data_IF_431926049027
#
_entry.id   IF_431926049027
#
_cell.length_a   1.000
_cell.length_b   1.000
_cell.length_c   1.000
_cell.angle_alpha   90.00
_cell.angle_beta   90.00
_cell.angle_gamma   90.00
#
_symmetry.space_group_name_H-M   'P 1'
#
loop_
_entity.id
_entity.type
_entity.pdbx_description
1 polymer ?
#
# COMPACT_ATOMS: atom_id res chain seq x y z
N UNK A 1 23.82 -18.31 -14.48
CA UNK A 1 22.84 -19.50 -15.73
C UNK A 1 24.28 -19.41 -16.74
N UNK A 2 24.52 -17.55 -17.49
CA UNK A 2 25.67 -17.51 -17.98
C UNK A 2 27.28 -17.77 -17.70
N UNK A 3 26.72 -17.04 -16.48
CA UNK A 3 28.25 -17.44 -15.63
C UNK A 3 28.49 -18.63 -15.02
N UNK A 4 27.38 -19.60 -14.56
CA UNK A 4 27.21 -20.47 -13.92
C UNK A 4 27.59 -19.68 -12.44
N UNK A 5 27.40 -19.26 -11.75
CA UNK A 5 27.10 -19.06 -10.49
C UNK A 5 25.36 -19.36 -10.06
N UNK A 6 25.57 -19.45 -8.50
CA UNK A 6 24.52 -19.32 -8.10
C UNK A 6 23.63 -18.58 -7.57
N UNK A 7 22.64 -18.35 -7.40
CA UNK A 7 21.66 -17.30 -7.41
C UNK A 7 21.21 -17.34 -6.25
N UNK A 8 20.87 -15.75 -5.23
CA UNK A 8 20.53 -15.74 -4.38
C UNK A 8 19.24 -14.87 -4.21
N UNK A 9 17.62 -15.31 -4.23
CA UNK A 9 16.60 -14.12 -3.71
C UNK A 9 15.77 -14.97 -2.93
N UNK A 10 14.96 -13.86 -2.13
CA UNK A 10 14.14 -14.41 -1.08
C UNK A 10 14.99 -15.29 -0.01
N UNK A 11 15.90 -14.73 0.96
CA UNK A 11 17.35 -15.68 1.68
C UNK A 11 16.54 -17.04 0.80
N UNK A 12 17.03 -18.08 -0.34
CA UNK A 12 17.03 -18.92 -0.93
C UNK A 12 17.93 -19.01 -2.00
N UNK A 13 19.17 -20.16 -1.77
CA UNK A 13 20.32 -20.09 -3.10
C UNK A 13 19.44 -20.86 -3.90
N UNK A 14 19.59 -20.74 -5.02
CA UNK A 14 19.21 -21.38 -6.66
C UNK A 14 20.31 -21.70 -7.19
N UNK A 15 20.86 -22.88 -7.42
CA UNK A 15 21.91 -23.65 -8.11
C UNK A 15 21.77 -23.09 -9.47
N UNK A 16 23.08 -22.72 -10.18
CA UNK A 16 22.80 -22.55 -12.10
C UNK A 16 22.42 -23.83 -12.47
N UNK A 17 21.68 -23.10 -13.54
CA UNK A 17 20.54 -24.34 -14.31
C UNK A 17 19.75 -25.17 -13.70
N UNK A 18 19.12 -24.85 -12.49
CA UNK A 18 18.33 -25.59 -11.85
C UNK A 18 16.43 -24.52 -12.75
N UNK A 19 15.81 -25.03 -12.63
CA UNK A 19 14.59 -24.54 -13.45
C UNK A 19 14.21 -23.67 -12.57
N UNK A 20 13.87 -23.23 -11.15
CA UNK A 20 13.74 -22.49 -10.40
C UNK A 20 14.77 -21.09 -10.96
N UNK A 21 16.12 -21.39 -10.72
CA UNK A 21 17.19 -20.47 -10.89
C UNK A 21 16.64 -19.84 -12.24
N UNK A 22 16.07 -20.30 -13.72
CA UNK A 22 15.53 -19.99 -14.71
C UNK A 22 14.54 -19.18 -14.84
N UNK A 23 13.30 -19.74 -14.15
CA UNK A 23 12.13 -19.09 -13.84
C UNK A 23 12.95 -17.48 -12.88
N UNK A 24 13.36 -17.38 -12.21
CA UNK A 24 14.22 -15.94 -11.50
C UNK A 24 14.28 -14.95 -12.25
N UNK A 25 15.24 -15.88 -13.37
CA UNK A 25 16.59 -15.14 -14.09
C UNK A 25 15.46 -14.43 -15.45
N UNK A 26 14.56 -15.19 -15.50
CA UNK A 26 13.29 -14.87 -16.76
C UNK A 26 12.61 -13.32 -16.16
N UNK A 27 12.24 -13.37 -14.86
CA UNK A 27 11.66 -12.16 -13.98
C UNK A 27 12.59 -11.10 -14.15
N UNK A 28 13.75 -11.28 -13.79
CA UNK A 28 14.84 -10.25 -13.94
C UNK A 28 14.86 -9.83 -15.10
N UNK A 29 15.31 -10.62 -15.95
CA UNK A 29 15.47 -10.33 -18.01
C UNK A 29 14.31 -9.28 -18.31
N UNK A 30 13.04 -9.82 -17.94
CA UNK A 30 11.63 -9.46 -18.18
C UNK A 30 11.24 -8.06 -18.03
N UNK A 31 11.81 -7.82 -16.04
CA UNK A 31 12.04 -6.16 -16.00
C UNK A 31 13.17 -5.64 -16.17
N UNK A 32 14.04 -5.92 -16.55
CA UNK A 32 15.30 -5.23 -17.48
C UNK A 32 14.83 -4.73 -18.65
N UNK A 33 14.38 -5.55 -19.01
CA UNK A 33 13.98 -4.79 -20.71
C UNK A 33 12.91 -3.67 -20.97
N UNK A 34 12.08 -3.78 -19.35
CA UNK A 34 10.93 -3.21 -19.42
C UNK A 34 11.31 -1.69 -18.76
N UNK A 35 12.33 -1.65 -18.12
CA UNK A 35 13.07 -0.62 -17.56
C UNK A 35 13.65 0.15 -18.52
N UNK A 36 14.64 -0.72 -19.43
CA UNK A 36 15.33 -0.02 -20.46
C UNK A 36 14.63 0.68 -21.41
N UNK A 37 13.55 -0.01 -21.70
CA UNK A 37 12.08 0.61 -22.96
C UNK A 37 12.08 1.81 -22.52
N UNK A 38 11.95 1.43 -21.00
CA UNK A 38 10.98 3.32 -20.53
C UNK A 38 11.88 4.07 -20.19
N UNK A 39 13.44 3.62 -19.86
CA UNK A 39 14.40 4.63 -20.26
C UNK A 39 14.79 5.31 -20.94
N UNK A 40 14.79 4.96 -21.74
CA UNK A 40 14.77 5.95 -23.68
C UNK A 40 13.85 7.03 -23.70
N UNK A 41 12.35 6.47 -22.89
CA UNK A 41 11.39 7.68 -23.82
C UNK A 41 11.76 9.32 -23.25
N UNK A 42 12.33 9.12 -21.85
CA UNK A 42 12.03 10.73 -21.20
C UNK A 42 13.56 11.09 -21.86
N UNK A 43 14.76 10.91 -22.38
CA UNK A 43 15.69 11.69 -23.51
C UNK A 43 15.08 11.63 -25.03
N UNK A 44 14.31 11.09 -25.52
CA UNK A 44 13.78 11.14 -26.70
C UNK A 44 12.66 11.91 -26.30
N UNK A 45 11.72 12.14 -25.50
CA UNK A 45 10.41 12.99 -25.39
C UNK A 45 11.00 14.32 -25.44
N UNK A 46 12.77 14.74 -24.51
CA UNK A 46 13.18 15.56 -24.38
C UNK A 46 13.70 15.86 -25.37
N UNK A 47 14.45 15.57 -26.42
CA UNK A 47 14.77 15.95 -27.75
C UNK A 47 14.30 16.32 -29.12
N UNK A 48 13.03 15.22 -29.14
CA UNK A 48 12.12 15.01 -30.23
C UNK A 48 10.88 15.47 -30.41
N UNK A 49 10.54 15.74 -29.15
CA UNK A 49 9.06 16.02 -28.87
C UNK A 49 8.72 17.07 -29.39
N UNK A 50 9.08 17.86 -30.35
CA UNK A 50 8.56 19.04 -31.33
C UNK A 50 8.93 18.82 -32.90
N UNK A 51 9.56 17.42 -32.80
CA UNK A 51 9.53 17.39 -34.41
C UNK A 51 8.78 17.30 -34.82
N UNK A 52 8.02 17.71 -35.84
CA UNK A 52 7.15 17.53 -36.66
C UNK A 52 6.56 16.31 -37.54
N UNK A 53 7.83 15.73 -37.92
CA UNK A 53 7.91 14.84 -38.69
C UNK A 53 8.24 13.27 -37.81
N UNK A 54 8.71 13.51 -36.17
CA UNK A 54 8.40 12.26 -35.58
C UNK A 54 6.92 12.51 -35.09
N UNK A 55 6.23 13.80 -34.94
CA UNK A 55 4.99 13.58 -34.39
C UNK A 55 4.01 12.73 -35.23
N UNK A 56 4.48 13.42 -36.28
CA UNK A 56 3.27 12.86 -38.00
C UNK A 56 3.39 11.50 -38.15
N UNK A 57 4.77 10.85 -37.71
CA UNK A 57 5.14 9.39 -38.31
C UNK A 57 4.38 8.63 -36.71
N UNK A 58 4.74 8.77 -35.78
CA UNK A 58 5.15 7.79 -34.73
C UNK A 58 4.06 8.22 -33.28
N UNK A 59 3.62 9.61 -33.40
CA UNK A 59 2.23 9.84 -31.98
C UNK A 59 1.22 9.85 -32.36
N UNK A 60 0.49 9.14 -31.36
CA UNK A 60 -1.09 9.42 -31.52
C UNK A 60 -1.47 10.49 -32.39
N UNK A 61 -2.64 10.59 -32.70
CA UNK A 61 -3.62 11.74 -32.70
C UNK A 61 -3.25 12.73 -31.77
N UNK A 62 -3.80 12.53 -30.31
CA UNK A 62 -3.68 12.74 -29.39
C UNK A 62 -2.84 13.64 -29.03
N UNK A 63 -2.11 13.29 -29.39
CA UNK A 63 -0.41 13.73 -28.86
C UNK A 63 0.51 15.21 -30.08
N UNK A 64 -0.40 14.93 -30.83
CA UNK A 64 0.13 15.68 -32.27
C UNK A 64 0.04 17.17 -31.70
N UNK A 65 -0.59 17.90 -30.94
CA UNK A 65 -0.38 19.27 -30.14
C UNK A 65 0.35 18.95 -29.59
N UNK A 66 0.89 20.53 -29.73
CA UNK A 66 2.49 21.06 -28.45
C UNK A 66 1.80 20.97 -27.11
N UNK A 67 0.44 21.38 -26.87
CA UNK A 67 -0.20 21.42 -25.72
C UNK A 67 -0.09 20.52 -24.97
N UNK A 68 -0.33 18.99 -25.81
CA UNK A 68 -0.73 17.82 -25.19
C UNK A 68 0.53 17.04 -25.09
N UNK A 69 1.38 17.26 -25.80
CA UNK A 69 2.95 16.29 -25.45
C UNK A 69 3.45 17.03 -24.48
N UNK A 70 3.25 18.21 -23.89
CA UNK A 70 3.66 19.36 -23.00
C UNK A 70 3.40 18.42 -21.84
N UNK A 71 2.10 18.29 -21.78
CA UNK A 71 1.20 17.11 -20.65
C UNK A 71 1.79 16.12 -19.83
N UNK A 72 1.69 14.96 -21.23
CA UNK A 72 2.14 13.97 -21.25
C UNK A 72 3.50 14.04 -20.40
N UNK A 73 4.51 15.29 -21.12
CA UNK A 73 6.11 14.95 -20.34
C UNK A 73 6.07 15.35 -19.07
N UNK A 74 4.79 16.48 -18.88
CA UNK A 74 4.93 16.99 -17.09
C UNK A 74 4.15 15.94 -16.80
N UNK A 75 3.28 15.35 -16.87
CA UNK A 75 3.01 14.12 -16.04
C UNK A 75 3.69 12.98 -16.08
N UNK A 76 4.57 12.49 -16.99
CA UNK A 76 5.99 11.36 -16.92
C UNK A 76 6.60 11.93 -16.02
N UNK A 77 7.24 13.16 -15.32
CA UNK A 77 8.15 13.79 -15.17
C UNK A 77 7.75 13.51 -13.55
N UNK A 78 6.28 13.83 -13.51
CA UNK A 78 5.86 13.80 -11.88
C UNK A 78 5.69 12.26 -11.73
N UNK A 79 5.27 10.99 -12.39
CA UNK A 79 6.03 9.61 -12.25
C UNK A 79 7.05 9.80 -11.59
N UNK A 80 7.84 9.60 -12.55
CA UNK A 80 9.20 9.51 -11.59
C UNK A 80 9.70 9.89 -10.39
N UNK A 81 9.20 11.56 -10.56
CA UNK A 81 9.52 12.32 -9.03
C UNK A 81 9.10 11.63 -8.25
N UNK A 82 7.65 11.04 -7.74
CA UNK A 82 6.49 10.43 -7.28
C UNK A 82 7.58 8.66 -6.81
N UNK A 83 7.99 8.27 -7.83
CA UNK A 83 8.87 6.96 -7.59
C UNK A 83 9.91 7.20 -6.58
N UNK A 84 11.02 8.64 -6.99
CA UNK A 84 11.95 8.49 -7.05
C UNK A 84 12.40 9.00 -5.09
N UNK A 85 11.23 9.74 -4.96
CA UNK A 85 10.78 10.41 -3.57
C UNK A 85 9.83 9.67 -2.81
N UNK A 86 9.28 9.01 -2.89
CA UNK A 86 8.23 8.42 -2.20
C UNK A 86 8.26 6.36 -2.39
N UNK A 87 7.80 6.39 -3.45
CA UNK A 87 7.99 4.69 -3.81
C UNK A 87 9.19 4.09 -3.41
N UNK A 88 10.20 4.45 -4.45
CA UNK A 88 11.57 3.37 -4.13
C UNK A 88 12.01 3.76 -2.55
N UNK A 89 11.53 4.94 -1.78
CA UNK A 89 12.35 4.73 -0.56
C UNK A 89 11.94 3.90 0.18
N UNK A 90 10.21 3.70 0.16
CA UNK A 90 8.95 2.90 0.74
C UNK A 90 9.82 1.47 0.27
N UNK A 91 9.67 1.10 -0.80
CA UNK A 91 10.61 -0.22 -1.11
C UNK A 91 11.70 -0.31 -0.64
N UNK A 92 12.96 0.18 -0.29
CA UNK A 92 13.60 0.04 0.33
C UNK A 92 13.72 -0.15 1.65
N UNK A 93 12.72 0.85 2.49
CA UNK A 93 12.55 0.40 4.02
C UNK A 93 11.75 -0.82 4.33
N UNK A 94 10.70 -1.12 3.33
CA UNK A 94 10.18 -2.42 3.69
C UNK A 94 11.05 -3.58 2.98
N UNK A 95 12.93 -3.76 2.45
CA UNK A 95 13.06 -4.53 1.96
C UNK A 95 12.47 -5.35 0.40
N UNK A 96 12.32 -4.70 0.01
CA UNK A 96 11.66 -5.07 -1.57
C UNK A 96 12.21 -4.74 -2.45
N UNK A 97 12.38 -5.44 -3.64
CA UNK A 97 12.22 -4.44 -5.16
C UNK A 97 11.00 -4.92 -5.73
N UNK A 98 10.45 -3.97 -6.41
CA UNK A 98 9.23 -4.11 -7.09
C UNK A 98 9.93 -4.11 -8.76
N UNK A 99 9.32 -5.51 -9.19
CA UNK A 99 9.81 -5.91 -10.44
C UNK A 99 8.54 -5.48 -11.63
N UNK A 100 8.41 -5.42 -12.49
CA UNK A 100 7.89 -5.62 -13.86
C UNK A 100 8.04 -6.83 -14.71
N UNK A 101 7.13 -7.38 -14.78
CA UNK A 101 6.85 -8.64 -15.47
C UNK A 101 6.03 -8.90 -16.73
N UNK A 102 6.08 -9.51 -17.47
CA UNK A 102 5.08 -10.30 -18.69
C UNK A 102 3.91 -10.59 -18.08
N UNK A 103 2.48 -10.20 -18.42
CA UNK A 103 1.19 -11.01 -18.05
C UNK A 103 0.53 -11.06 -19.08
N UNK A 104 -0.59 -12.13 -19.31
CA UNK A 104 -1.51 -12.31 -20.38
C UNK A 104 -2.22 -11.23 -20.51
N UNK A 105 -2.38 -10.11 -19.61
CA UNK A 105 -2.77 -8.47 -19.46
C UNK A 105 -1.95 -7.60 -19.82
N UNK A 106 -0.87 -7.78 -20.39
CA UNK A 106 0.28 -6.78 -20.30
C UNK A 106 1.20 -6.73 -19.58
N UNK A 107 1.82 -5.57 -19.20
CA UNK A 107 2.45 -5.58 -17.70
C UNK A 107 2.17 -5.52 -16.58
N UNK A 108 2.43 -6.67 -15.94
CA UNK A 108 2.23 -6.80 -14.23
C UNK A 108 3.39 -6.22 -13.51
N UNK A 109 3.27 -6.19 -12.06
CA UNK A 109 4.08 -5.80 -10.88
C UNK A 109 4.26 -6.56 -9.95
N UNK A 110 4.95 -7.30 -9.35
CA UNK A 110 5.20 -8.42 -8.53
C UNK A 110 6.30 -7.75 -7.45
N UNK A 111 6.74 -8.09 -6.23
CA UNK A 111 7.71 -7.40 -5.11
C UNK A 111 8.51 -9.09 -5.19
N UNK A 112 10.39 -8.51 -5.11
CA UNK A 112 10.65 -9.84 -4.38
C UNK A 112 11.31 -9.08 -3.45
N UNK A 113 11.76 -9.78 -2.32
CA UNK A 113 12.44 -9.42 -0.64
C UNK A 113 13.95 -9.49 -0.73
N UNK A 114 14.64 -8.36 -0.70
CA UNK A 114 16.46 -8.38 -0.55
C UNK A 114 16.62 -7.31 0.56
N UNK A 115 17.78 -7.84 1.02
CA UNK A 115 17.91 -6.87 2.28
C UNK A 115 18.25 -5.42 1.80
N UNK A 116 17.79 -4.89 2.25
CA UNK A 116 18.09 -3.11 1.11
C UNK A 116 18.65 -2.24 2.55
N UNK A 117 19.42 -2.89 3.63
CA UNK A 117 19.94 -1.64 4.19
C UNK A 117 21.23 -0.97 4.12
N UNK A 118 21.99 -1.22 3.33
CA UNK A 118 23.02 -0.10 2.67
C UNK A 118 22.63 0.72 2.24
N UNK A 119 21.36 0.46 1.04
CA UNK A 119 20.65 2.00 0.37
C UNK A 119 19.79 2.67 1.68
N UNK A 120 19.29 1.94 2.15
CA UNK A 120 18.12 2.58 3.38
C UNK A 120 19.16 3.55 3.85
N UNK A 121 20.70 3.78 4.71
CA UNK A 121 21.29 4.31 5.10
C UNK A 121 22.09 5.64 4.28
N UNK A 122 21.61 5.25 3.46
CA UNK A 122 22.16 5.96 1.70
C UNK A 122 21.15 7.07 1.91
N UNK A 123 20.04 7.02 2.03
CA UNK A 123 19.16 8.21 1.96
C UNK A 123 19.11 9.58 2.59
N UNK A 124 18.92 10.30 1.86
CA UNK A 124 18.78 11.92 2.55
C UNK A 124 17.76 12.60 1.53
N UNK A 125 17.62 13.88 2.85
CA UNK A 125 16.45 14.85 2.23
C UNK A 125 15.37 14.04 1.96
N UNK A 126 14.32 14.19 1.11
CA UNK A 126 12.84 13.75 0.92
C UNK A 126 12.84 12.28 0.85
N UNK A 127 13.63 11.77 0.33
CA UNK A 127 13.44 10.19 0.83
C UNK A 127 13.86 9.76 2.29
N UNK A 128 14.36 10.41 2.81
CA UNK A 128 14.87 10.05 4.22
C UNK A 128 13.59 10.49 4.92
N UNK A 129 13.28 11.73 4.97
CA UNK A 129 11.90 12.07 5.22
C UNK A 129 10.90 11.05 5.37
N UNK A 130 10.73 10.66 4.28
CA UNK A 130 9.41 9.39 4.29
C UNK A 130 9.36 7.85 4.68
N UNK A 131 10.95 7.79 4.90
CA UNK A 131 11.34 6.33 5.70
C UNK A 131 11.06 7.19 7.22
N UNK A 132 11.27 7.93 7.67
CA UNK A 132 11.00 8.72 9.10
C UNK A 132 9.74 8.36 9.22
N UNK A 133 8.46 8.81 8.30
CA UNK A 133 7.41 9.11 8.47
C UNK A 133 7.04 7.70 8.42
N UNK A 134 7.57 6.71 7.70
CA UNK A 134 7.18 5.29 7.86
C UNK A 134 7.02 4.89 9.03
N UNK A 135 8.37 5.02 9.70
CA UNK A 135 8.66 4.42 11.13
C UNK A 135 8.30 4.95 12.13
N UNK A 136 8.00 6.16 11.99
CA UNK A 136 7.00 7.20 12.99
C UNK A 136 5.38 6.08 13.18
N UNK A 137 4.72 6.28 11.93
CA UNK A 137 3.53 5.39 11.70
C UNK A 137 3.82 4.42 12.02
N UNK A 138 4.34 3.60 11.75
CA UNK A 138 4.55 2.22 12.82
C UNK A 138 4.88 1.75 14.43
N UNK A 139 5.85 2.90 14.59
CA UNK A 139 5.79 3.35 15.92
C UNK A 139 4.71 3.68 16.93
N UNK A 140 3.75 4.87 16.18
CA UNK A 140 2.24 5.33 16.64
C UNK A 140 1.11 4.15 16.85
N UNK A 141 0.86 3.86 15.39
CA UNK A 141 -0.03 2.66 15.40
C UNK A 141 -0.54 1.73 16.45
N UNK A 142 0.36 0.90 17.14
CA UNK A 142 -0.47 0.47 18.63
C UNK A 142 -1.17 1.06 19.66
N UNK A 143 -0.17 2.30 19.85
CA UNK A 143 -0.78 3.27 21.09
C UNK A 143 -2.00 3.59 20.72
N UNK A 144 -2.32 4.34 18.98
CA UNK A 144 -3.04 5.17 18.93
C UNK A 144 -4.59 3.59 18.78
N UNK A 145 -4.04 2.41 18.66
CA UNK A 145 -4.99 1.46 18.74
C UNK A 145 -5.37 1.45 20.09
N UNK A 146 -4.46 1.29 21.11
CA UNK A 146 -4.63 1.07 22.67
C UNK A 146 -5.68 2.11 23.15
N UNK A 147 -5.42 3.29 22.96
CA UNK A 147 -6.63 4.45 23.27
C UNK A 147 -7.54 4.21 22.83
N UNK A 148 -7.85 4.02 21.18
CA UNK A 148 -9.31 3.45 20.55
C UNK A 148 -10.05 2.26 21.51
N UNK A 149 -9.48 1.44 22.15
CA UNK A 149 -9.72 0.31 22.52
C UNK A 149 -10.38 0.44 24.07
N UNK A 150 -9.62 1.55 24.51
CA UNK A 150 -9.64 1.89 25.94
C UNK A 150 -10.96 2.81 25.72
N UNK A 151 -11.09 3.60 25.06
CA UNK A 151 -12.07 4.32 24.84
C UNK A 151 -13.24 3.76 24.42
N UNK A 152 -13.32 2.97 23.65
CA UNK A 152 -14.35 2.06 22.95
C UNK A 152 -15.01 1.25 23.99
N UNK A 153 -14.21 0.30 24.92
CA UNK A 153 -14.50 -0.44 26.38
C UNK A 153 -15.30 0.49 27.13
N UNK A 154 -15.02 2.13 27.54
CA UNK A 154 -15.67 2.52 28.12
C UNK A 154 -16.84 3.06 27.99
N UNK A 155 -17.55 2.75 26.38
CA UNK A 155 -18.57 3.40 25.69
C UNK A 155 -19.16 2.16 26.13
N UNK A 156 -18.39 0.74 25.90
CA UNK A 156 -19.47 -0.06 25.96
C UNK A 156 -20.06 -0.32 27.63
N UNK A 157 -19.00 -0.19 28.34
CA UNK A 157 -19.21 -0.33 29.60
C UNK A 157 -20.53 0.81 29.91
N UNK A 158 -20.34 1.88 29.87
CA UNK A 158 -21.29 2.92 29.77
C UNK A 158 -22.58 2.41 29.85
N UNK A 159 -22.80 2.01 28.58
CA UNK A 159 -24.03 1.56 27.96
C UNK A 159 -24.49 0.37 28.10
N UNK A 160 -23.62 -1.00 28.28
CA UNK A 160 -24.74 -2.08 29.02
C UNK A 160 -24.31 -2.19 30.72
N UNK A 161 -23.53 -1.19 31.14
CA UNK A 161 -23.52 -1.57 32.55
C UNK A 161 -24.51 -0.60 33.28
N UNK A 162 -24.23 0.85 32.76
CA UNK A 162 -24.90 1.99 33.39
C UNK A 162 -26.45 1.80 32.78
N UNK A 163 -26.54 1.85 31.48
CA UNK A 163 -28.01 2.01 30.68
C UNK A 163 -28.95 0.42 30.67
N UNK A 164 -28.08 -0.25 30.98
CA UNK A 164 -28.60 -1.39 30.83
C UNK A 164 -29.06 -1.94 32.64
N UNK A 165 -28.15 -1.86 33.46
CA UNK A 165 -28.99 -1.74 34.90
C UNK A 165 -29.65 -0.72 35.28
N UNK A 166 -29.59 0.74 34.53
CA UNK A 166 -30.63 1.83 35.18
C UNK A 166 -31.95 1.07 34.11
N UNK A 167 -31.87 0.78 32.85
CA UNK A 167 -33.88 0.04 32.30
C UNK A 167 -33.98 -1.40 33.03
N UNK A 168 -33.41 -2.18 33.83
CA UNK A 168 -33.40 -3.10 34.70
C UNK A 168 -34.16 -2.76 35.84
N UNK A 169 -33.83 -1.74 36.46
CA UNK A 169 -34.40 -1.09 37.89
C UNK A 169 -35.67 -0.69 37.08
N UNK A 170 -35.79 0.08 36.48
CA UNK A 170 -37.08 0.79 35.82
C UNK A 170 -38.09 -0.47 35.56
N UNK A 171 -38.13 -1.36 35.02
CA UNK A 171 -38.75 -3.12 34.42
C UNK A 171 -39.46 -3.78 35.98
N UNK A 172 -38.07 -3.56 36.93
CA UNK A 172 -38.48 -3.98 38.33
C UNK A 172 -39.46 -3.42 39.53
N UNK A 173 -39.00 -2.04 38.61
CA UNK A 173 -40.04 -1.05 39.95
C UNK A 173 -41.41 -1.22 39.30
N UNK A 174 -41.76 -1.57 37.57
CA UNK A 174 -42.84 -1.68 37.19
C UNK A 174 -43.55 -2.90 37.35
N UNK A 175 -42.66 -4.12 37.23
CA UNK A 175 -43.47 -5.07 37.63
C UNK A 175 -44.24 -5.57 39.49
N UNK A 176 -43.00 -4.71 40.36
CA UNK A 176 -43.18 -5.15 41.49
C UNK A 176 -44.30 -3.95 41.34
N UNK A 177 -45.01 -2.89 40.94
CA UNK A 177 -45.86 -2.23 41.10
C UNK A 177 -47.10 -2.80 40.50
N UNK A 178 -47.19 -3.52 39.20
CA UNK A 178 -48.26 -4.39 38.95
C UNK A 178 -49.02 -5.42 39.94
N UNK A 179 -47.44 -6.06 40.37
CA UNK A 179 -47.45 -7.29 41.45
C UNK A 179 -48.22 -6.94 42.71
N UNK A 180 -47.79 -5.78 43.10
CA UNK A 180 -48.39 -5.02 44.36
C UNK A 180 -50.39 -4.67 44.50
N UNK A 181 -50.77 -4.48 42.84
CA UNK A 181 -52.09 -3.84 42.55
C UNK A 181 -53.21 -5.44 42.35
N UNK A 182 -52.27 -6.27 42.08
CA UNK A 182 -53.13 -7.76 41.49
C UNK A 182 -52.93 -8.16 43.48
N UNK A 183 -52.29 -8.21 43.81
CA UNK A 183 -52.46 -8.80 45.44
C UNK A 183 -53.13 -8.22 46.48
N UNK A 184 -53.54 -7.11 45.88
CA UNK A 184 -54.77 -6.06 46.61
C UNK A 184 -55.88 -6.37 46.37
N UNK A 185 -55.86 -6.76 45.11
CA UNK A 185 -57.38 -6.96 44.43
C UNK A 185 -57.77 -8.45 44.64
N UNK A 186 -56.65 -9.04 45.02
CA UNK A 186 -57.09 -10.65 45.77
C UNK A 186 -57.29 -10.82 47.68
N UNK A 187 -57.29 -9.66 48.06
CA UNK A 187 -57.29 -9.62 49.36
C UNK A 187 -58.64 -9.28 49.44
N UNK A 188 -59.58 -8.29 48.76
CA UNK A 188 -60.34 -7.57 49.15
C UNK A 188 -61.92 -8.29 48.51
N UNK A 189 -61.78 -9.67 48.18
CA UNK A 189 -62.41 -11.06 47.86
C UNK A 189 -62.96 -12.43 48.92
N UNK A 190 -62.22 -11.90 49.81
CA UNK A 190 -62.42 -12.67 50.80
C UNK A 190 -63.48 -12.34 51.87
#
# INVERSE_FOLDING_TARGET
LIFQTELYIDNAVYLAGSEEAKSHALLILENILIQVANSVIQPLLNKLADVETIKQNFYDREYISTREIERFRNNLSWKYRLRNYVKEPQAIFESRYELFVFAPRGIAKMSIYAPRRAELSQLKGIPLLVTLILEFRDAVTPRLQSVLSLLGSGVVFMLTKVVGRGLGLIGRGILQGIGSVSFLEGKNKK
#
